data_IF_137919702041
#
_entry.id   IF_137919702041
#
_cell.length_a   1.000
_cell.length_b   1.000
_cell.length_c   1.000
_cell.angle_alpha   90.00
_cell.angle_beta   90.00
_cell.angle_gamma   90.00
#
_symmetry.space_group_name_H-M   'P 1'
#
loop_
_entity.id
_entity.type
_entity.pdbx_description
1 polymer ?
#
# COMPACT_ATOMS: atom_id res chain seq x y z
N UNK A 1 22.63 29.99 -0.26
CA UNK A 1 21.22 29.28 -0.30
C UNK A 1 21.51 28.00 -0.44
N UNK A 2 20.77 26.60 0.23
CA UNK A 2 20.47 25.58 0.37
C UNK A 2 19.25 24.88 0.02
N UNK A 3 18.92 23.72 -0.62
CA UNK A 3 17.24 23.19 -0.74
C UNK A 3 16.29 22.87 0.35
N UNK A 4 17.00 22.99 1.69
CA UNK A 4 16.31 23.13 3.08
C UNK A 4 15.89 24.34 3.11
N UNK A 5 16.60 25.34 2.79
CA UNK A 5 15.84 26.92 2.32
C UNK A 5 14.90 27.39 1.71
N UNK A 6 15.50 26.64 0.02
CA UNK A 6 14.52 26.82 -0.71
C UNK A 6 13.50 26.45 -0.96
N UNK A 7 13.08 24.67 0.06
CA UNK A 7 12.11 23.76 0.11
C UNK A 7 10.51 24.36 1.17
N UNK A 8 11.81 25.85 1.80
CA UNK A 8 10.36 25.69 2.40
C UNK A 8 10.20 27.58 2.47
N UNK A 9 10.49 28.09 1.18
CA UNK A 9 9.97 28.87 0.87
C UNK A 9 8.93 29.26 -0.23
N UNK A 10 8.32 30.03 -0.27
CA UNK A 10 6.99 30.39 -1.56
C UNK A 10 7.42 31.53 -2.41
N UNK A 11 8.85 32.05 -2.15
CA UNK A 11 9.32 32.96 -3.25
C UNK A 11 9.78 32.14 -4.15
N UNK A 12 9.12 32.65 -5.44
CA UNK A 12 9.25 31.80 -6.96
C UNK A 12 10.74 32.49 -7.27
N UNK A 13 11.04 33.44 -6.96
CA UNK A 13 12.14 33.95 -7.57
C UNK A 13 13.30 33.22 -6.77
N UNK A 14 13.38 33.14 -5.40
CA UNK A 14 14.27 32.04 -4.47
C UNK A 14 14.32 31.22 -4.97
N UNK A 15 12.84 30.11 -5.36
CA UNK A 15 13.06 28.40 -5.85
C UNK A 15 13.97 28.71 -7.36
N UNK A 16 13.65 29.95 -8.27
CA UNK A 16 14.02 29.62 -9.56
C UNK A 16 15.54 29.50 -9.38
N UNK A 17 16.09 30.50 -8.36
CA UNK A 17 17.48 30.63 -8.50
C UNK A 17 18.24 29.32 -8.02
N UNK A 18 17.75 29.23 -6.65
CA UNK A 18 17.71 27.62 -6.69
C UNK A 18 17.92 26.49 -7.89
N UNK A 19 17.08 26.33 -7.93
CA UNK A 19 17.06 24.98 -9.20
C UNK A 19 17.77 25.63 -10.49
N UNK A 20 18.00 26.96 -10.42
CA UNK A 20 19.39 27.11 -11.83
C UNK A 20 20.62 26.67 -10.91
N UNK A 21 21.10 27.26 -9.95
CA UNK A 21 22.01 27.50 -9.17
C UNK A 21 23.04 25.62 -8.63
N UNK A 22 21.98 25.31 -7.69
CA UNK A 22 22.26 23.80 -7.00
C UNK A 22 21.64 22.75 -7.79
N UNK A 23 22.96 21.63 -7.53
CA UNK A 23 22.29 20.05 -7.80
C UNK A 23 21.17 19.53 -7.66
N UNK A 24 20.07 19.71 -8.59
CA UNK A 24 19.02 18.63 -8.21
C UNK A 24 19.16 17.41 -7.87
N UNK A 25 20.24 16.76 -7.83
CA UNK A 25 20.18 15.43 -7.25
C UNK A 25 21.07 15.12 -6.24
N UNK A 26 21.26 16.76 -5.36
CA UNK A 26 21.77 16.79 -3.63
C UNK A 26 21.05 16.08 -3.05
N UNK A 27 21.53 15.48 -1.98
CA UNK A 27 21.06 14.18 -1.08
C UNK A 27 21.37 15.24 0.69
N UNK A 28 20.51 15.17 0.99
CA UNK A 28 19.93 16.27 2.54
C UNK A 28 20.46 14.62 3.62
N UNK A 29 21.12 14.94 4.68
CA UNK A 29 21.28 13.97 5.89
C UNK A 29 20.58 12.69 5.71
N UNK A 30 19.10 12.71 5.28
CA UNK A 30 18.02 11.74 5.28
C UNK A 30 18.24 10.93 4.21
N UNK A 31 19.18 11.09 2.90
CA UNK A 31 19.10 10.82 1.79
C UNK A 31 18.06 11.10 0.64
N UNK A 32 17.26 12.63 1.03
CA UNK A 32 15.91 13.14 0.34
C UNK A 32 16.82 13.59 -0.52
N UNK A 33 16.05 13.51 -1.62
CA UNK A 33 16.49 14.66 -2.72
C UNK A 33 15.86 15.71 -3.12
N UNK A 34 16.26 17.49 -3.43
CA UNK A 34 15.47 18.16 -3.85
C UNK A 34 14.10 18.02 -4.18
N UNK A 35 13.83 17.38 -4.65
CA UNK A 35 11.80 16.86 -5.05
C UNK A 35 11.54 16.48 -4.24
N UNK A 36 12.35 15.44 -3.37
CA UNK A 36 11.55 14.49 -1.91
C UNK A 36 11.25 16.07 -1.38
N UNK A 37 12.00 17.08 -1.07
CA UNK A 37 11.81 17.90 -0.19
C UNK A 37 10.86 18.74 -0.46
N UNK A 38 10.51 19.15 -1.66
CA UNK A 38 9.35 19.74 -2.31
C UNK A 38 8.14 19.36 -2.04
N UNK A 39 8.10 17.94 -2.26
CA UNK A 39 6.70 16.92 -1.81
C UNK A 39 6.48 16.88 -0.48
N UNK A 40 7.78 16.72 0.46
CA UNK A 40 7.73 17.07 1.51
C UNK A 40 6.62 18.64 2.25
N UNK A 41 7.61 19.49 1.59
CA UNK A 41 6.91 20.80 2.20
C UNK A 41 5.72 21.16 1.44
N UNK A 42 5.26 20.15 0.72
CA UNK A 42 3.92 20.87 -0.18
C UNK A 42 3.98 21.71 -1.16
N UNK A 43 5.54 22.01 -2.04
CA UNK A 43 5.94 23.53 -2.69
C UNK A 43 4.59 23.07 -3.81
N UNK A 44 4.36 24.79 -3.94
CA UNK A 44 3.36 24.66 -5.53
C UNK A 44 4.12 23.61 -6.66
N UNK A 45 2.91 23.53 -7.53
CA UNK A 45 2.84 22.80 -8.46
C UNK A 45 3.92 23.13 -9.46
N UNK A 46 4.21 24.16 -9.84
CA UNK A 46 4.85 25.15 -10.53
C UNK A 46 6.59 24.85 -9.63
N UNK A 47 6.58 24.72 -8.94
CA UNK A 47 8.20 24.68 -7.95
C UNK A 47 8.35 23.49 -8.55
N UNK A 48 7.50 22.21 -8.19
CA UNK A 48 7.68 21.03 -8.12
C UNK A 48 8.37 20.52 -10.00
N UNK A 49 7.26 21.54 -11.14
CA UNK A 49 7.71 21.37 -11.86
C UNK A 49 8.99 21.93 -12.66
N UNK A 50 9.19 23.27 -12.11
CA UNK A 50 10.56 23.47 -12.47
C UNK A 50 11.90 22.71 -12.41
N UNK A 51 11.71 22.07 -11.02
CA UNK A 51 12.39 21.02 -10.68
C UNK A 51 12.63 19.72 -11.49
N UNK A 52 11.84 19.02 -11.68
CA UNK A 52 11.07 17.90 -12.87
C UNK A 52 11.89 18.29 -14.31
N UNK A 53 11.50 19.76 -14.53
CA UNK A 53 12.29 20.02 -15.78
C UNK A 53 13.94 19.86 -16.01
N UNK A 54 14.65 19.89 -14.89
CA UNK A 54 15.95 19.61 -14.69
C UNK A 54 16.49 17.78 -14.79
N UNK A 55 15.62 17.17 -15.10
CA UNK A 55 15.67 15.56 -15.55
C UNK A 55 16.35 15.43 -13.78
N UNK A 56 15.78 15.37 -12.53
CA UNK A 56 16.26 14.57 -11.41
C UNK A 56 16.17 13.09 -11.62
N UNK A 57 16.88 12.66 -10.65
CA UNK A 57 17.20 11.34 -10.58
C UNK A 57 15.38 11.29 -9.47
N UNK A 58 14.13 10.56 -10.22
CA UNK A 58 13.01 9.97 -9.70
C UNK A 58 13.32 8.97 -8.74
N UNK A 59 14.35 7.76 -9.27
CA UNK A 59 14.47 6.77 -8.20
C UNK A 59 14.92 6.90 -7.42
N UNK A 60 15.27 7.65 -7.16
CA UNK A 60 16.64 8.02 -6.04
C UNK A 60 15.76 7.84 -4.52
N UNK A 61 16.67 6.61 -4.07
CA UNK A 61 15.21 6.76 -2.42
C UNK A 61 16.08 7.38 -1.42
N UNK A 62 15.24 7.94 -0.47
CA UNK A 62 15.53 7.90 0.79
C UNK A 62 16.04 6.82 1.66
N UNK A 63 16.93 7.44 3.50
CA UNK A 63 16.77 6.04 3.81
C UNK A 63 16.30 5.69 4.68
N UNK A 64 14.84 5.75 4.25
CA UNK A 64 13.46 4.96 4.50
C UNK A 64 12.72 3.78 3.09
N UNK A 65 13.22 4.31 2.09
CA UNK A 65 13.16 3.44 0.83
C UNK A 65 12.46 3.93 -0.29
N UNK A 66 12.08 5.45 0.33
CA UNK A 66 10.92 6.37 -0.47
C UNK A 66 11.45 7.11 -1.29
N UNK A 67 10.87 6.51 -2.62
CA UNK A 67 11.46 7.66 -3.72
C UNK A 67 10.68 8.77 -3.65
N UNK A 68 10.05 9.70 -4.97
CA UNK A 68 9.53 10.91 -4.96
C UNK A 68 8.05 10.59 -5.15
N UNK A 69 8.15 9.62 -5.42
CA UNK A 69 6.45 8.74 -6.03
C UNK A 69 5.60 8.59 -4.71
N UNK A 70 6.45 7.49 -4.15
CA UNK A 70 5.58 7.09 -2.84
C UNK A 70 6.03 8.50 -1.70
N UNK A 71 6.47 9.20 -1.39
CA UNK A 71 6.20 10.52 -0.87
C UNK A 71 5.04 10.85 -1.06
N UNK A 72 4.99 11.39 -2.15
CA UNK A 72 3.88 12.18 -2.71
C UNK A 72 2.65 11.79 -2.53
N UNK A 73 2.77 10.05 -2.44
CA UNK A 73 1.61 9.37 -2.22
C UNK A 73 1.21 9.40 -0.48
N UNK A 74 2.06 9.19 0.23
CA UNK A 74 1.95 9.35 1.49
C UNK A 74 1.74 10.58 2.11
N UNK A 75 2.31 11.57 1.18
CA UNK A 75 1.31 13.15 1.46
C UNK A 75 0.19 13.65 0.99
N UNK A 76 -0.50 12.57 0.17
CA UNK A 76 -1.63 12.85 -0.67
C UNK A 76 -1.79 13.61 -1.64
N UNK A 77 -0.81 14.10 -2.15
CA UNK A 77 -0.68 15.13 -3.67
C UNK A 77 -0.86 14.94 -4.39
N UNK A 78 -2.46 14.55 -4.70
CA UNK A 78 -2.89 13.95 -6.39
C UNK A 78 -2.20 15.10 -7.13
N UNK A 79 -1.85 16.22 -6.95
CA UNK A 79 -1.09 17.14 -8.43
C UNK A 79 0.10 16.36 -8.78
N UNK A 80 1.16 16.13 -7.23
CA UNK A 80 2.40 15.54 -7.65
C UNK A 80 2.74 14.65 -8.19
N UNK A 81 1.60 13.43 -7.79
CA UNK A 81 1.50 12.23 -8.51
C UNK A 81 1.65 11.77 -9.91
N UNK A 82 0.57 13.02 -10.46
CA UNK A 82 0.61 13.06 -11.70
C UNK A 82 1.56 13.92 -12.72
N UNK A 83 2.58 15.18 -11.59
CA UNK A 83 3.40 15.21 -12.44
C UNK A 83 4.57 14.35 -12.39
N UNK A 84 4.40 13.57 -11.43
CA UNK A 84 5.72 12.23 -11.66
C UNK A 84 5.58 11.33 -12.35
N UNK A 85 4.65 10.65 -12.37
CA UNK A 85 3.91 9.70 -13.68
C UNK A 85 3.98 10.60 -15.17
N UNK A 86 3.82 11.99 -15.20
CA UNK A 86 4.15 12.51 -16.39
C UNK A 86 5.60 12.64 -16.82
N UNK A 87 6.53 12.90 -15.85
CA UNK A 87 7.77 12.62 -16.16
C UNK A 87 8.66 11.67 -15.78
N UNK A 88 7.60 10.75 -16.06
CA UNK A 88 8.26 8.96 -16.44
C UNK A 88 8.92 8.01 -15.15
N UNK A 89 8.30 8.55 -13.72
CA UNK A 89 8.14 8.01 -12.42
C UNK A 89 8.11 6.72 -12.82
N UNK A 90 9.14 5.75 -12.28
CA UNK A 90 8.71 4.26 -12.45
C UNK A 90 7.59 3.40 -11.46
N UNK A 91 6.61 2.85 -12.07
CA UNK A 91 5.16 2.47 -10.79
C UNK A 91 5.93 0.89 -10.41
N UNK A 92 7.26 0.17 -10.82
CA UNK A 92 7.28 -0.85 -10.61
C UNK A 92 8.45 -0.90 -9.34
N UNK A 93 8.74 -1.61 -8.86
CA UNK A 93 9.93 -2.10 -8.05
C UNK A 93 10.68 -3.16 -8.47
N UNK A 94 11.78 -3.11 -8.15
CA UNK A 94 12.84 -4.94 -7.97
C UNK A 94 12.30 -5.46 -7.07
N UNK A 95 12.05 -4.87 -5.90
CA UNK A 95 11.70 -5.87 -4.71
C UNK A 95 10.03 -6.18 -4.51
N UNK A 96 9.76 -5.98 -5.56
CA UNK A 96 8.15 -6.71 -5.61
C UNK A 96 7.23 -5.49 -5.27
N UNK A 97 5.92 -6.10 -5.74
CA UNK A 97 4.56 -4.86 -5.50
C UNK A 97 4.63 -3.98 -4.22
N UNK A 98 5.13 -4.90 -2.83
CA UNK A 98 4.81 -4.70 -1.62
C UNK A 98 5.78 -3.14 -1.88
N UNK A 99 6.67 -3.03 -2.18
CA UNK A 99 7.84 -1.36 -2.81
C UNK A 99 7.28 -0.79 -3.22
N UNK A 100 6.38 -0.85 -3.85
CA UNK A 100 5.58 0.14 -4.90
C UNK A 100 4.98 1.48 -4.18
N UNK A 101 4.55 2.19 -4.72
CA UNK A 101 3.90 3.46 -4.96
C UNK A 101 2.56 2.77 -4.45
N UNK A 102 1.67 2.23 -5.34
CA UNK A 102 0.90 1.85 -5.40
C UNK A 102 0.49 1.05 -3.83
N UNK A 103 0.87 0.16 -3.33
CA UNK A 103 0.63 -0.71 -1.83
C UNK A 103 1.04 0.20 -0.90
N UNK A 104 2.21 1.30 -0.90
CA UNK A 104 1.58 2.60 -0.23
C UNK A 104 0.53 3.30 -0.59
N UNK A 105 -0.51 3.01 -1.06
CA UNK A 105 -1.43 4.20 -1.69
C UNK A 105 -2.61 3.52 -0.87
N UNK A 106 -2.93 2.52 -0.82
CA UNK A 106 -3.67 0.74 -0.72
C UNK A 106 -4.97 1.70 0.35
N UNK A 107 -4.76 2.09 1.57
CA UNK A 107 -5.18 3.15 2.22
C UNK A 107 -5.98 4.16 1.79
N UNK A 108 -5.93 4.31 0.37
CA UNK A 108 -6.31 5.33 -0.39
C UNK A 108 -7.08 4.77 -1.56
N UNK A 109 -8.04 4.23 -1.73
CA UNK A 109 -8.46 3.71 -3.11
C UNK A 109 -8.49 4.41 -4.11
N UNK A 110 -8.45 5.95 -4.42
CA UNK A 110 -8.37 6.87 -5.47
C UNK A 110 -7.19 6.97 -5.66
N UNK A 111 -5.95 7.47 -4.60
CA UNK A 111 -4.67 7.34 -5.08
C UNK A 111 -4.26 5.99 -5.40
N UNK A 112 -4.41 5.17 -5.00
CA UNK A 112 -3.93 3.39 -5.73
C UNK A 112 -4.31 3.17 -7.14
N UNK A 113 -5.71 3.64 -7.34
CA UNK A 113 -6.22 4.06 -8.71
C UNK A 113 -5.79 4.67 -9.75
N UNK A 114 -5.00 5.19 -9.24
CA UNK A 114 -4.15 6.33 -10.03
C UNK A 114 -2.47 5.84 -10.47
N UNK A 115 -2.45 4.73 -10.06
CA UNK A 115 -0.95 3.77 -9.88
C UNK A 115 -1.50 2.58 -10.63
N UNK A 116 -2.63 2.19 -11.38
CA UNK A 116 -2.89 0.87 -12.07
C UNK A 116 -2.30 0.14 -12.87
N UNK A 117 -1.04 1.14 -13.27
CA UNK A 117 0.12 0.81 -14.63
C UNK A 117 0.95 -0.16 -13.84
N UNK A 118 1.38 0.04 -12.29
CA UNK A 118 1.78 -0.92 -11.34
C UNK A 118 1.86 -2.36 -11.64
N UNK A 119 2.20 -3.51 -11.82
CA UNK A 119 2.60 -5.10 -12.36
C UNK A 119 1.55 -5.25 -10.97
N UNK A 120 1.15 -6.18 -11.24
CA UNK A 120 0.03 -6.53 -10.23
C UNK A 120 -0.32 -6.39 -9.40
N UNK A 121 -0.81 -4.58 -9.36
CA UNK A 121 -1.90 -3.74 -9.07
C UNK A 121 -3.41 -3.94 -9.39
N UNK A 122 -4.19 -3.69 -7.98
CA UNK A 122 -6.04 -4.15 -8.76
C UNK A 122 -6.36 -3.00 -8.45
N UNK A 123 -7.36 -2.60 -9.17
CA UNK A 123 -8.09 -1.56 -9.16
C UNK A 123 -8.93 -1.60 -7.52
N UNK A 124 -8.58 -0.73 -6.59
CA UNK A 124 -9.48 -0.95 -4.96
C UNK A 124 -11.22 -0.13 -5.23
N UNK A 125 -11.38 1.00 -6.05
CA UNK A 125 -12.33 1.32 -6.32
C UNK A 125 -13.53 0.66 -6.63
N UNK A 126 -14.80 0.04 -6.29
CA UNK A 126 -15.90 -0.32 -6.85
C UNK A 126 -17.16 0.76 -7.64
N UNK A 127 -17.47 -0.04 -8.56
CA UNK A 127 -19.15 0.66 -9.11
C UNK A 127 -19.80 0.16 -7.71
N UNK A 128 -21.33 0.66 -7.97
CA UNK A 128 -22.55 0.14 -7.08
C UNK A 128 -22.86 -1.49 -7.44
N UNK A 129 -22.88 -1.72 -8.71
CA UNK A 129 -23.09 -2.92 -8.99
C UNK A 129 -21.97 -3.43 -8.80
N UNK A 130 -20.80 -3.59 -8.49
CA UNK A 130 -19.75 -4.72 -8.13
C UNK A 130 -19.87 -4.61 -6.56
N UNK A 131 -19.87 -3.62 -5.56
CA UNK A 131 -20.10 -3.53 -4.25
C UNK A 131 -21.09 -4.73 -3.98
N UNK A 132 -22.35 -4.41 -5.07
CA UNK A 132 -23.30 -5.32 -5.18
C UNK A 132 -23.46 -6.92 -5.01
N UNK A 133 -22.38 -7.55 -5.98
CA UNK A 133 -22.12 -8.42 -6.28
C UNK A 133 -20.76 -9.45 -5.31
N UNK A 134 -20.32 -7.85 -4.74
CA UNK A 134 -19.31 -8.62 -3.45
C UNK A 134 -19.67 -9.00 -2.38
N UNK A 135 -21.01 -8.67 -2.29
CA UNK A 135 -21.86 -8.86 -1.14
C UNK A 135 -22.72 -9.44 -0.93
N UNK A 136 -23.25 -9.89 -2.14
CA UNK A 136 -23.71 -11.67 -2.73
C UNK A 136 -22.72 -12.61 -2.41
N UNK A 137 -21.30 -12.26 -2.18
CA UNK A 137 -20.78 -13.69 -1.94
C UNK A 137 -20.27 -13.62 -0.35
N UNK A 138 -20.43 -12.38 0.19
CA UNK A 138 -19.37 -12.31 1.33
C UNK A 138 -20.82 -12.78 2.11
N UNK A 139 -22.43 -12.19 2.18
CA UNK A 139 -23.24 -12.86 2.53
C UNK A 139 -24.02 -14.19 2.42
N UNK A 140 -23.44 -14.89 1.20
CA UNK A 140 -23.44 -16.12 1.46
C UNK A 140 -23.75 -17.46 2.39
N UNK A 141 -24.52 -17.86 3.03
CA UNK A 141 -24.83 -18.27 4.02
C UNK A 141 -24.34 -19.56 3.84
N UNK A 142 -24.18 -20.35 2.55
CA UNK A 142 -23.75 -21.75 2.19
C UNK A 142 -22.60 -21.68 1.88
N UNK A 143 -21.24 -22.24 2.38
CA UNK A 143 -20.18 -22.10 2.47
C UNK A 143 -19.94 -22.92 0.94
N UNK A 144 -20.58 -23.86 0.58
CA UNK A 144 -20.67 -24.66 -0.68
C UNK A 144 -20.82 -23.77 -1.98
N UNK A 145 -22.27 -22.75 -1.61
CA UNK A 145 -22.20 -21.64 -2.65
C UNK A 145 -21.42 -20.98 -2.86
N UNK A 146 -20.53 -20.30 -1.31
CA UNK A 146 -19.66 -19.36 -1.78
C UNK A 146 -18.56 -20.05 -2.55
N UNK A 147 -17.96 -20.99 -2.45
CA UNK A 147 -16.83 -21.32 -2.82
C UNK A 147 -16.97 -21.48 -4.21
N UNK A 148 -18.44 -21.68 -4.79
CA UNK A 148 -18.83 -21.96 -6.00
C UNK A 148 -18.72 -20.82 -6.60
N UNK A 149 -19.22 -19.52 -6.05
CA UNK A 149 -19.48 -18.33 -6.92
C UNK A 149 -17.69 -17.29 -6.79
N UNK A 150 -17.10 -17.80 -5.80
CA UNK A 150 -15.78 -17.20 -5.77
C UNK A 150 -14.86 -18.35 -7.30
N UNK A 151 -15.22 -19.36 -7.24
CA UNK A 151 -14.70 -20.10 -8.40
C UNK A 151 -14.66 -20.27 -9.38
N UNK A 152 -15.68 -19.02 -9.90
CA UNK A 152 -16.39 -18.63 -11.18
C UNK A 152 -15.96 -16.96 -11.45
N UNK A 153 -15.43 -16.18 -10.40
CA UNK A 153 -15.14 -15.06 -11.13
C UNK A 153 -13.98 -14.84 -11.87
N UNK A 154 -13.98 -14.21 -12.38
CA UNK A 154 -12.88 -13.89 -13.98
C UNK A 154 -12.51 -12.22 -13.67
N UNK A 155 -12.99 -11.28 -12.65
CA UNK A 155 -12.91 -10.08 -12.23
C UNK A 155 -11.64 -10.34 -11.26
N UNK A 156 -10.19 -10.09 -11.36
CA UNK A 156 -9.50 -9.42 -10.58
C UNK A 156 -10.11 -9.09 -9.01
N UNK A 157 -10.56 -7.56 -9.22
CA UNK A 157 -11.13 -7.22 -8.52
C UNK A 157 -12.41 -7.68 -7.82
N UNK A 158 -13.40 -8.48 -8.16
CA UNK A 158 -13.97 -8.95 -7.63
C UNK A 158 -13.51 -9.95 -6.35
N UNK A 159 -13.21 -10.36 -7.03
CA UNK A 159 -11.77 -11.60 -6.16
C UNK A 159 -11.20 -10.88 -5.20
N UNK A 160 -10.22 -9.78 -5.17
CA UNK A 160 -9.29 -8.77 -4.53
C UNK A 160 -10.27 -8.27 -3.37
N UNK A 161 -11.58 -7.78 -3.74
CA UNK A 161 -12.93 -7.12 -2.71
C UNK A 161 -13.23 -8.10 -2.03
N UNK A 162 -13.60 -9.26 -2.28
CA UNK A 162 -13.86 -10.36 -1.79
C UNK A 162 -12.62 -10.49 -0.96
N UNK A 163 -11.59 -11.20 -1.13
CA UNK A 163 -10.73 -11.32 -0.29
C UNK A 163 -10.34 -10.71 0.98
N UNK A 164 -10.69 -9.23 0.71
CA UNK A 164 -10.69 -8.22 1.60
C UNK A 164 -11.54 -8.19 2.68
N UNK A 165 -12.51 -8.29 2.07
CA UNK A 165 -14.24 -8.03 2.94
C UNK A 165 -14.47 -9.64 3.68
N UNK A 166 -13.90 -10.39 3.54
CA UNK A 166 -13.84 -11.82 4.05
C UNK A 166 -14.13 -12.02 5.32
N UNK A 167 -14.57 -12.37 6.19
CA UNK A 167 -14.03 -12.22 7.75
C UNK A 167 -13.39 -14.16 7.78
N UNK A 168 -12.26 -13.78 8.23
CA UNK A 168 -11.53 -15.27 8.30
C UNK A 168 -11.74 -15.64 9.51
N UNK A 169 -12.89 -15.28 10.50
CA UNK A 169 -13.26 -16.23 11.52
C UNK A 169 -14.19 -17.05 11.29
N UNK A 170 -14.97 -17.40 9.73
CA UNK A 170 -15.55 -18.28 9.58
C UNK A 170 -15.01 -19.50 8.72
N UNK A 171 -13.13 -19.60 8.69
CA UNK A 171 -13.10 -20.26 8.41
C UNK A 171 -12.03 -20.20 6.88
N UNK A 172 -10.89 -21.08 6.35
CA UNK A 172 -10.58 -20.76 5.12
C UNK A 172 -10.65 -21.36 4.49
N UNK A 173 -12.06 -21.73 4.13
CA UNK A 173 -11.91 -22.80 2.96
C UNK A 173 -12.65 -22.44 1.86
N UNK A 174 -13.39 -21.29 2.09
CA UNK A 174 -13.42 -20.12 0.60
C UNK A 174 -12.84 -19.31 0.40
N UNK A 175 -11.65 -19.35 1.03
CA UNK A 175 -10.58 -18.47 0.63
C UNK A 175 -9.65 -19.28 -0.01
N UNK A 176 -9.26 -20.86 -0.18
CA UNK A 176 -8.38 -21.40 -0.70
C UNK A 176 -9.01 -21.65 -2.26
N UNK A 177 -10.92 -21.68 -2.64
CA UNK A 177 -10.81 -21.26 -3.96
C UNK A 177 -10.80 -19.89 -4.44
N UNK A 178 -10.12 -18.88 -3.47
CA UNK A 178 -10.03 -17.62 -4.33
C UNK A 178 -8.56 -18.19 -4.75
N UNK A 179 -7.55 -18.88 -3.85
CA UNK A 179 -6.02 -19.06 -3.96
C UNK A 179 -5.86 -19.50 -5.36
N UNK A 180 -6.91 -20.54 -5.40
CA UNK A 180 -6.87 -21.90 -6.67
C UNK A 180 -7.25 -20.80 -7.91
N UNK A 181 -8.02 -19.70 -7.57
CA UNK A 181 -8.88 -19.17 -8.76
C UNK A 181 -7.40 -18.63 -9.84
N UNK A 182 -8.05 -18.73 -11.32
CA UNK A 182 -7.03 -17.69 -12.54
C UNK A 182 -7.09 -16.27 -12.22
N UNK A 183 -7.98 -15.70 -11.85
CA UNK A 183 -8.30 -14.61 -11.27
C UNK A 183 -7.32 -13.50 -10.55
N UNK A 184 -6.75 -14.50 -9.82
CA UNK A 184 -6.09 -13.95 -8.31
C UNK A 184 -4.90 -13.39 -8.74
N UNK A 185 -4.60 -12.16 -8.30
CA UNK A 185 -3.61 -11.39 -8.74
C UNK A 185 -2.44 -11.66 -7.73
N UNK A 186 -1.44 -11.42 -7.71
CA UNK A 186 -0.18 -11.43 -7.25
C UNK A 186 -0.30 -10.55 -5.11
N UNK A 187 -0.87 -9.77 -5.45
CA UNK A 187 -1.37 -8.43 -4.19
C UNK A 187 -3.04 -9.32 -3.23
N UNK A 188 -3.08 -10.06 -4.37
CA UNK A 188 -4.28 -10.83 -3.30
C UNK A 188 -3.89 -11.77 -2.62
N UNK A 189 -2.90 -12.59 -3.35
CA UNK A 189 -2.28 -13.71 -2.58
C UNK A 189 -1.55 -13.48 -1.51
N UNK A 190 -0.76 -11.76 -1.11
CA UNK A 190 0.12 -11.48 -0.36
C UNK A 190 -1.18 -11.28 0.86
N UNK A 191 -2.66 -10.64 0.24
CA UNK A 191 -3.11 -10.52 1.62
C UNK A 191 -4.03 -11.75 2.06
N UNK A 192 -4.13 -12.48 1.26
CA UNK A 192 -4.88 -13.66 1.72
C UNK A 192 -3.42 -14.31 2.91
N UNK A 193 -2.47 -14.50 2.53
CA UNK A 193 -1.28 -15.18 3.40
C UNK A 193 -1.12 -14.04 4.98
N UNK A 194 -0.82 -12.77 4.41
CA UNK A 194 -1.08 -11.79 5.48
C UNK A 194 -2.65 -11.85 7.04
N UNK A 195 -3.96 -11.84 6.15
CA UNK A 195 -4.79 -12.11 7.20
C UNK A 195 -4.93 -13.86 7.50
N UNK A 196 -4.40 -14.45 6.76
CA UNK A 196 -4.22 -16.04 7.48
C UNK A 196 -3.70 -16.44 8.24
N UNK A 197 -2.53 -15.56 8.37
CA UNK A 197 -0.92 -15.32 9.40
C UNK A 197 -2.20 -14.84 10.71
N UNK A 198 -2.52 -13.83 10.14
CA UNK A 198 -2.97 -13.02 11.82
C UNK A 198 -4.40 -14.48 12.66
N UNK A 199 -4.83 -14.98 11.81
CA UNK A 199 -6.14 -15.80 11.91
C UNK A 199 -5.48 -16.83 13.22
N UNK A 200 -4.36 -17.31 12.67
CA UNK A 200 -3.60 -18.43 13.02
C UNK A 200 -2.90 -18.08 14.35
N UNK A 201 -2.42 -16.66 14.51
CA UNK A 201 -1.64 -16.21 15.61
C UNK A 201 -2.61 -15.65 16.48
N UNK A 202 -3.81 -15.27 16.32
CA UNK A 202 -4.97 -15.00 17.52
C UNK A 202 -5.58 -16.25 17.96
N UNK A 203 -5.45 -17.21 17.51
CA UNK A 203 -6.32 -18.83 17.80
C UNK A 203 -5.85 -19.25 18.50
N UNK A 204 -4.09 -19.69 18.84
CA UNK A 204 -2.95 -19.98 19.68
C UNK A 204 -2.93 -19.13 20.99
N UNK A 205 -3.47 -17.55 20.69
CA UNK A 205 -3.46 -16.86 22.65
C UNK A 205 -5.02 -17.56 23.04
N UNK A 206 -5.55 -18.32 22.59
CA UNK A 206 -7.07 -18.47 22.96
C UNK A 206 -6.87 -19.66 23.67
N UNK A 207 -5.92 -20.66 23.23
CA UNK A 207 -6.06 -21.75 23.80
C UNK A 207 -5.06 -21.91 25.04
N UNK A 208 -4.10 -21.14 24.88
CA UNK A 208 -3.62 -21.20 26.17
C UNK A 208 -3.93 -20.11 27.38
N UNK A 209 -5.13 -20.04 27.59
CA UNK A 209 -6.10 -18.96 28.54
C UNK A 209 -7.05 -20.20 29.45
N UNK A 210 -7.27 -21.49 28.47
CA UNK A 210 -8.08 -22.43 28.58
C UNK A 210 -6.97 -23.67 30.20
N UNK A 211 -6.04 -23.39 30.06
CA UNK A 211 -5.29 -24.22 31.07
C UNK A 211 -4.30 -22.98 32.00
N UNK A 212 -5.26 -22.73 32.70
CA UNK A 212 -4.96 -22.10 34.00
C UNK A 212 -4.70 -23.36 34.92
N UNK A 213 -3.58 -23.77 35.67
CA UNK A 213 -3.46 -24.76 36.74
C UNK A 213 -4.67 -24.82 37.75
N UNK A 214 -5.51 -25.69 38.04
CA UNK A 214 -6.16 -26.03 39.29
C UNK A 214 -4.87 -26.10 40.66
N UNK A 215 -4.59 -24.73 41.08
CA UNK A 215 -3.85 -24.82 42.19
C UNK A 215 -4.54 -25.78 43.70
N UNK A 216 -4.50 -27.12 43.82
CA UNK A 216 -5.22 -27.25 44.65
C UNK A 216 -3.92 -26.91 45.76
N UNK A 217 -4.77 -26.26 46.91
CA UNK A 217 -4.88 -25.38 48.34
C UNK A 217 -4.58 -27.12 48.77
N UNK A 218 -3.27 -27.39 48.63
CA UNK A 218 -2.76 -28.08 50.46
C UNK A 218 -1.26 -28.24 50.39
N UNK A 219 -0.79 -27.21 50.76
CA UNK A 219 1.16 -27.40 50.94
C UNK A 219 1.53 -28.96 51.54
N UNK A 220 1.68 -29.83 51.54
CA UNK A 220 2.94 -31.06 52.52
C UNK A 220 3.77 -30.97 51.60
N UNK A 221 5.37 -30.78 51.85
CA UNK A 221 6.62 -31.82 51.48
C UNK A 221 6.60 -32.26 52.78
N UNK A 222 7.28 -33.59 52.39
CA UNK A 222 7.74 -35.00 53.56
C UNK A 222 8.48 -35.89 52.80
N UNK A 223 9.27 -36.33 53.30
CA UNK A 223 10.32 -36.26 53.11
C UNK A 223 11.09 -36.86 51.84
#
# INVERSE_FOLDING_TARGET
>A
MNWAEASKTQDMEIIRAAVNELDPNERDHRGRTPLMLFITNRMPPEAIKMLLDKAPDLEAEDKLGDTALKKAVKFKQIGAIKLLLEYGAQLDSERGIQATAWNAARMNKEIADLLLGTTGAVRLTLSAQEEDAVDQILYEESEQVKREKISRLSSPVLLHAVVNGYNWDDGPEPMMAACDNPACAEITLLDMYEHGRSALQTGDSALDEEKGPDADRNGIWAP
#
